data_IF_172080918762
#
_entry.id   IF_172080918762
#
_cell.length_a   1.000
_cell.length_b   1.000
_cell.length_c   1.000
_cell.angle_alpha   90.00
_cell.angle_beta   90.00
_cell.angle_gamma   90.00
#
_symmetry.space_group_name_H-M   'P 1'
#
loop_
_entity.id
_entity.type
_entity.pdbx_description
1 polymer ?
#
# COMPACT_ATOMS: atom_id res chain seq x y z
N UNK A 1 -33.72 22.60 2.19
CA UNK A 1 -33.35 21.52 1.95
C UNK A 1 -33.49 21.14 0.45
N UNK A 2 -32.25 21.31 -0.32
CA UNK A 2 -32.71 21.11 -2.01
C UNK A 2 -32.75 19.85 -2.42
N UNK A 3 -33.75 19.48 -3.51
CA UNK A 3 -33.56 17.65 -3.72
C UNK A 3 -32.21 17.14 -3.69
N UNK A 4 -31.25 17.81 -4.34
CA UNK A 4 -30.04 17.17 -4.07
C UNK A 4 -29.35 16.38 -2.60
N UNK A 5 -29.91 17.39 -1.60
CA UNK A 5 -29.44 16.70 -0.37
C UNK A 5 -30.51 15.61 0.11
N UNK A 6 -31.65 15.22 -0.56
CA UNK A 6 -32.56 14.50 -0.18
C UNK A 6 -32.03 13.00 -1.17
N UNK A 7 -31.33 13.27 -2.50
CA UNK A 7 -30.53 12.72 -3.43
C UNK A 7 -29.50 11.77 -2.68
N UNK A 8 -28.87 12.73 -1.98
CA UNK A 8 -27.53 12.09 -1.33
C UNK A 8 -28.05 11.58 -0.10
N UNK A 9 -29.26 11.88 0.34
CA UNK A 9 -29.83 10.91 1.94
C UNK A 9 -29.77 9.68 1.37
N UNK A 10 -30.33 9.90 -0.03
CA UNK A 10 -31.09 8.53 -0.22
C UNK A 10 -29.93 7.20 -0.92
N UNK A 11 -29.10 7.85 -1.29
CA UNK A 11 -27.74 7.21 -1.70
C UNK A 11 -26.66 6.79 -0.36
N UNK A 12 -26.71 6.99 0.40
CA UNK A 12 -26.53 6.97 2.04
C UNK A 12 -27.15 5.66 2.26
N UNK A 13 -28.73 5.32 2.00
CA UNK A 13 -29.39 4.62 2.52
C UNK A 13 -29.08 3.33 1.83
N UNK A 14 -28.68 3.12 0.19
CA UNK A 14 -28.63 2.84 -0.61
C UNK A 14 -27.58 1.53 -0.40
N UNK A 15 -26.27 2.09 0.33
CA UNK A 15 -25.23 1.65 0.48
C UNK A 15 -24.65 1.69 1.81
N UNK A 16 -25.67 1.47 2.94
CA UNK A 16 -25.61 1.03 3.89
C UNK A 16 -25.14 -0.45 4.15
N UNK A 17 -24.15 -0.74 4.13
CA UNK A 17 -23.01 -1.91 4.80
C UNK A 17 -24.05 -2.21 6.33
N UNK A 18 -25.88 -2.67 6.14
CA UNK A 18 -25.92 -2.88 7.23
C UNK A 18 -25.34 -4.02 7.62
N UNK A 19 -24.74 -3.94 9.11
CA UNK A 19 -23.86 -4.74 9.53
C UNK A 19 -23.95 -6.21 9.20
N UNK A 20 -23.14 -6.50 7.89
CA UNK A 20 -22.86 -7.97 7.44
C UNK A 20 -22.65 -8.74 8.03
N UNK A 21 -22.45 -9.43 8.74
CA UNK A 21 -21.77 -10.63 9.87
C UNK A 21 -21.37 -11.13 8.70
N UNK A 22 -20.18 -12.11 9.07
CA UNK A 22 -19.54 -13.14 8.45
C UNK A 22 -18.77 -13.40 9.57
N UNK A 23 -17.90 -14.86 9.36
CA UNK A 23 -17.00 -16.15 10.48
C UNK A 23 -16.37 -16.65 9.45
N UNK A 24 -15.06 -16.44 9.92
CA UNK A 24 -13.96 -17.44 9.28
C UNK A 24 -13.37 -18.31 10.57
N UNK A 25 -12.49 -18.98 10.35
CA UNK A 25 -11.61 -20.13 11.70
C UNK A 25 -10.85 -19.03 12.60
N UNK A 26 -11.09 -19.13 13.54
CA UNK A 26 -9.98 -18.90 14.15
C UNK A 26 -8.57 -19.52 14.28
N UNK A 27 -7.33 -19.18 14.59
CA UNK A 27 -6.17 -19.38 14.20
C UNK A 27 -5.33 -19.78 15.73
N UNK A 28 -4.21 -20.90 15.54
CA UNK A 28 -3.03 -20.82 16.54
C UNK A 28 -1.90 -20.29 16.08
N UNK A 29 -0.86 -19.31 16.36
CA UNK A 29 -0.10 -19.22 15.93
C UNK A 29 1.36 -19.49 16.89
N UNK A 30 2.35 -19.72 16.20
CA UNK A 30 3.13 -20.35 16.86
C UNK A 30 4.95 -19.48 16.13
N UNK A 31 5.68 -19.14 17.05
CA UNK A 31 7.29 -18.25 16.33
C UNK A 31 7.93 -19.40 15.91
N UNK A 32 8.30 -19.33 14.73
CA UNK A 32 9.45 -20.79 14.56
C UNK A 32 10.35 -20.06 13.87
N UNK A 33 11.67 -20.41 13.97
CA UNK A 33 12.83 -20.12 13.50
C UNK A 33 13.52 -21.38 12.87
N UNK A 34 13.34 -21.04 11.30
CA UNK A 34 13.77 -22.21 10.50
C UNK A 34 15.22 -21.72 9.42
N UNK A 35 15.77 -22.36 9.30
CA UNK A 35 16.73 -21.82 8.45
C UNK A 35 16.37 -22.81 6.99
N UNK A 36 16.30 -21.25 6.52
CA UNK A 36 15.74 -21.78 4.93
C UNK A 36 17.23 -21.24 4.47
N UNK A 37 18.12 -22.47 3.96
CA UNK A 37 19.38 -22.09 3.08
C UNK A 37 18.35 -21.61 1.94
N UNK A 38 18.49 -20.36 1.72
CA UNK A 38 18.28 -19.79 0.10
C UNK A 38 19.59 -19.12 0.00
N UNK A 39 20.77 -19.06 0.73
CA UNK A 39 22.24 -18.77 0.68
C UNK A 39 22.79 -18.95 1.74
N UNK A 40 24.36 -19.52 2.05
CA UNK A 40 24.70 -19.90 3.45
C UNK A 40 24.57 -18.54 4.14
N UNK A 41 23.81 -18.73 5.61
CA UNK A 41 24.04 -17.67 6.32
C UNK A 41 22.46 -16.86 6.52
N UNK A 42 21.95 -17.12 5.99
CA UNK A 42 20.65 -16.48 5.91
C UNK A 42 19.34 -17.31 6.59
N UNK A 43 19.20 -16.57 8.08
CA UNK A 43 18.42 -17.33 9.05
C UNK A 43 16.94 -16.08 8.22
N UNK A 44 16.08 -17.17 8.04
CA UNK A 44 14.76 -16.62 8.20
C UNK A 44 13.84 -16.94 9.33
N UNK A 45 13.02 -15.77 9.76
CA UNK A 45 12.32 -16.27 10.56
C UNK A 45 10.87 -16.83 10.11
N UNK A 46 9.97 -17.61 10.77
CA UNK A 46 8.75 -17.95 9.99
C UNK A 46 7.47 -17.91 11.68
N UNK A 47 6.33 -17.69 11.04
CA UNK A 47 5.50 -17.73 11.83
C UNK A 47 4.64 -18.97 11.62
N UNK A 48 4.69 -20.15 12.51
CA UNK A 48 3.26 -21.31 12.11
C UNK A 48 2.15 -20.63 12.27
N UNK A 49 1.37 -21.36 11.74
CA UNK A 49 0.13 -21.02 11.85
C UNK A 49 -0.93 -22.75 11.48
N UNK A 50 -1.83 -22.62 12.79
CA UNK A 50 -2.89 -23.84 12.40
C UNK A 50 -4.41 -23.27 12.67
N UNK A 51 -5.32 -23.76 12.01
CA UNK A 51 -6.84 -23.51 12.16
C UNK A 51 -7.03 -24.02 13.96
N UNK A 52 -7.44 -23.37 14.54
CA UNK A 52 -8.28 -23.63 16.00
C UNK A 52 -9.75 -24.09 15.36
N UNK A 53 -10.15 -25.88 15.36
CA UNK A 53 -11.58 -26.14 15.11
C UNK A 53 -12.67 -25.68 16.11
N UNK A 54 -11.77 -25.33 17.17
CA UNK A 54 -13.07 -25.27 18.33
C UNK A 54 -13.43 -23.68 18.71
N UNK A 55 -12.72 -22.91 17.78
CA UNK A 55 -12.45 -21.37 17.77
C UNK A 55 -12.99 -20.69 16.10
N UNK A 56 -14.37 -19.97 16.63
CA UNK A 56 -15.08 -18.95 14.99
C UNK A 56 -14.89 -17.53 15.92
N UNK A 57 -14.70 -16.88 14.50
CA UNK A 57 -14.29 -15.67 14.97
C UNK A 57 -15.23 -15.12 13.93
N UNK A 58 -16.09 -13.55 14.55
CA UNK A 58 -17.55 -13.19 14.04
C UNK A 58 -16.56 -11.94 13.78
N UNK A 59 -17.09 -11.15 12.48
CA UNK A 59 -16.65 -10.03 12.41
C UNK A 59 -18.46 -9.37 11.89
N UNK A 60 -18.20 -8.03 11.58
CA UNK A 60 -19.34 -7.36 11.27
C UNK A 60 -18.57 -5.95 9.77
N UNK A 61 -18.92 -6.15 9.22
CA UNK A 61 -19.44 -4.69 8.42
C UNK A 61 -19.41 -3.21 9.03
N UNK A 62 -19.15 -2.27 9.73
CA UNK A 62 -20.34 -1.30 10.30
C UNK A 62 -20.03 0.21 9.57
N UNK A 63 -20.70 0.84 8.78
CA UNK A 63 -21.23 1.93 8.57
C UNK A 63 -20.39 2.76 9.31
N UNK A 64 -20.17 3.01 10.28
CA UNK A 64 -19.23 4.13 11.01
C UNK A 64 -17.97 3.38 11.49
N UNK A 65 -17.75 2.45 11.92
CA UNK A 65 -17.18 2.15 12.24
C UNK A 65 -16.06 1.00 11.64
N UNK A 66 -16.40 0.48 10.12
CA UNK A 66 -15.90 -0.14 9.22
C UNK A 66 -15.82 -1.94 9.47
N UNK A 67 -14.45 -2.27 9.12
CA UNK A 67 -14.30 -3.57 9.54
C UNK A 67 -14.65 -4.23 11.45
N UNK A 68 -15.01 -4.75 12.08
CA UNK A 68 -15.13 -5.15 13.30
C UNK A 68 -15.27 -6.21 13.82
N UNK A 69 -14.11 -7.09 15.08
CA UNK A 69 -15.11 -8.04 15.83
C UNK A 69 -16.68 -7.90 15.89
N UNK A 70 -17.31 -8.98 16.10
CA UNK A 70 -18.23 -9.22 17.04
C UNK A 70 -18.22 -10.55 18.16
N UNK A 71 -19.13 -10.48 18.77
CA UNK A 71 -19.19 -11.60 19.80
C UNK A 71 -20.09 -12.74 19.10
N UNK A 72 -20.43 -13.73 19.24
CA UNK A 72 -21.49 -15.03 18.60
C UNK A 72 -22.75 -14.10 18.88
N UNK A 73 -23.19 -13.63 19.75
CA UNK A 73 -24.21 -12.26 20.28
C UNK A 73 -24.51 -11.29 19.66
N UNK A 74 -23.82 -10.97 18.40
CA UNK A 74 -23.65 -10.02 17.33
C UNK A 74 -23.52 -8.74 18.08
N UNK A 75 -22.60 -8.57 19.38
CA UNK A 75 -21.79 -7.54 19.95
C UNK A 75 -21.16 -6.62 19.24
N UNK A 76 -21.22 -5.96 18.43
CA UNK A 76 -19.92 -5.09 18.40
C UNK A 76 -18.73 -4.67 18.73
N UNK A 77 -17.82 -4.90 19.02
CA UNK A 77 -16.61 -4.80 19.45
C UNK A 77 -16.28 -3.37 19.15
N UNK A 78 -16.12 -2.24 19.92
CA UNK A 78 -16.17 -0.57 19.02
C UNK A 78 -14.59 -0.53 18.13
N UNK A 79 -13.73 -1.88 18.48
CA UNK A 79 -12.57 -1.27 17.49
C UNK A 79 -12.58 -1.47 16.04
N UNK A 80 -11.99 -0.74 15.26
CA UNK A 80 -11.79 -0.96 13.97
C UNK A 80 -10.49 -1.85 13.85
N UNK A 81 -10.42 -3.03 12.87
CA UNK A 81 -9.45 -3.98 12.73
C UNK A 81 -8.16 -3.67 11.97
N UNK A 82 -8.52 -2.28 11.37
CA UNK A 82 -8.17 -1.96 9.90
C UNK A 82 -6.98 -1.17 10.77
N UNK A 83 -7.84 -0.15 11.85
CA UNK A 83 -7.09 0.98 12.57
C UNK A 83 -6.00 -0.23 13.19
N UNK A 84 -6.32 -0.67 13.83
CA UNK A 84 -5.60 -1.78 14.92
C UNK A 84 -4.32 -2.40 13.88
N UNK A 85 -4.52 -2.83 12.84
CA UNK A 85 -3.84 -3.51 11.60
C UNK A 85 -2.30 -1.97 11.23
N UNK A 86 -2.96 -0.86 11.06
CA UNK A 86 -1.83 -0.05 10.48
C UNK A 86 -1.42 0.60 11.64
N UNK A 87 -1.61 0.53 13.08
CA UNK A 87 -1.08 0.81 14.37
C UNK A 87 -0.08 0.02 14.58
N UNK A 88 -0.46 -1.54 14.06
CA UNK A 88 0.70 -2.52 14.67
C UNK A 88 2.31 -2.12 14.60
N UNK A 89 3.11 -2.37 15.28
CA UNK A 89 4.35 -2.90 15.13
C UNK A 89 5.17 -3.28 13.71
N UNK A 90 6.22 -3.82 13.20
CA UNK A 90 6.79 -4.50 12.41
C UNK A 90 7.14 -5.70 12.93
N UNK A 91 7.21 -5.91 13.79
CA UNK A 91 7.63 -6.91 14.78
C UNK A 91 6.67 -8.37 14.94
N UNK A 92 7.48 -9.48 14.90
CA UNK A 92 6.86 -10.68 14.89
C UNK A 92 5.71 -10.89 16.32
N UNK A 93 6.27 -10.80 17.43
CA UNK A 93 5.01 -10.70 18.36
C UNK A 93 3.75 -10.16 18.36
N UNK A 94 3.93 -8.63 17.59
CA UNK A 94 2.74 -8.02 17.36
C UNK A 94 2.17 -8.82 16.33
N UNK A 95 2.64 -9.04 15.59
CA UNK A 95 1.74 -9.64 14.32
C UNK A 95 0.82 -10.67 14.59
N UNK A 96 1.93 -12.02 15.31
CA UNK A 96 1.68 -12.91 16.45
C UNK A 96 0.03 -13.00 16.93
N UNK A 97 0.52 -11.76 17.64
CA UNK A 97 -0.65 -11.51 19.06
C UNK A 97 -2.18 -11.19 18.18
N UNK A 98 -1.81 -10.14 17.04
CA UNK A 98 -3.22 -10.11 15.95
C UNK A 98 -3.65 -10.92 15.32
N UNK A 99 -2.62 -11.96 15.03
CA UNK A 99 -3.31 -12.64 13.82
C UNK A 99 -3.84 -13.91 15.04
N UNK A 100 -3.93 -14.49 16.14
CA UNK A 100 -4.29 -15.20 17.66
C UNK A 100 -5.68 -14.35 17.87
N UNK A 101 -5.27 -13.00 18.18
CA UNK A 101 -7.21 -12.86 18.25
C UNK A 101 -7.88 -12.19 17.29
N UNK A 102 -7.47 -11.86 15.90
CA UNK A 102 -8.62 -11.20 14.66
C UNK A 102 -8.46 -12.00 13.50
N UNK A 103 -7.25 -13.54 14.07
CA UNK A 103 -7.67 -14.08 12.18
C UNK A 103 -6.75 -13.83 11.67
N UNK A 104 -6.60 -14.64 10.83
CA UNK A 104 -4.75 -14.60 9.33
C UNK A 104 -6.02 -14.27 8.64
N UNK A 105 -4.80 -13.79 7.28
CA UNK A 105 -5.29 -12.67 6.31
C UNK A 105 -5.66 -14.05 5.11
N UNK A 106 -5.32 -15.46 5.44
CA UNK A 106 -5.64 -16.36 4.34
C UNK A 106 -6.53 -17.62 4.87
N UNK A 107 -7.24 -18.08 4.29
CA UNK A 107 -7.66 -19.09 4.67
C UNK A 107 -6.49 -20.83 4.62
N UNK A 108 -6.75 -21.69 6.13
CA UNK A 108 -5.34 -21.87 6.70
C UNK A 108 -6.63 -23.02 6.49
N UNK A 109 -5.77 -24.79 6.07
CA UNK A 109 -5.83 -26.17 6.04
C UNK A 109 -6.39 -26.29 8.03
N UNK A 110 -7.64 -27.07 7.74
CA UNK A 110 -7.79 -28.16 9.41
C UNK A 110 -6.65 -28.77 9.68
N UNK A 111 -5.94 -29.78 9.05
CA UNK A 111 -5.51 -30.96 8.86
C UNK A 111 -3.96 -30.73 9.24
N UNK A 112 -3.36 -29.48 9.04
CA UNK A 112 -2.11 -29.19 9.19
C UNK A 112 -1.35 -27.99 9.30
N UNK A 113 -0.64 -27.42 9.77
CA UNK A 113 -0.05 -25.94 10.57
C UNK A 113 0.84 -25.24 9.06
N UNK A 114 0.42 -24.49 8.87
CA UNK A 114 1.10 -23.64 7.74
C UNK A 114 2.22 -22.86 8.54
N UNK A 115 3.34 -23.29 7.21
CA UNK A 115 4.84 -22.46 7.69
C UNK A 115 4.83 -20.75 6.87
N UNK A 116 5.00 -19.90 7.30
CA UNK A 116 4.98 -18.82 6.76
C UNK A 116 6.26 -17.94 6.80
N UNK A 117 7.40 -17.34 6.14
CA UNK A 117 7.81 -16.25 6.07
C UNK A 117 7.82 -15.01 6.25
N UNK A 118 8.29 -15.05 7.75
CA UNK A 118 7.83 -13.39 8.04
C UNK A 118 7.73 -11.90 7.47
N UNK A 119 8.80 -11.97 6.73
CA UNK A 119 9.10 -11.19 5.72
C UNK A 119 8.04 -10.94 4.92
N UNK A 120 7.52 -11.71 4.25
CA UNK A 120 6.64 -12.21 3.51
C UNK A 120 4.99 -11.59 3.83
N UNK A 121 5.63 -12.15 5.12
CA UNK A 121 3.71 -11.49 5.55
C UNK A 121 3.73 -10.02 6.10
N UNK A 122 4.79 -9.64 6.81
CA UNK A 122 5.21 -8.45 6.77
C UNK A 122 4.87 -7.58 5.73
N UNK A 123 5.49 -7.84 4.73
CA UNK A 123 5.58 -6.85 3.40
C UNK A 123 4.14 -6.92 2.91
N UNK A 124 2.92 -8.14 3.12
CA UNK A 124 1.59 -7.61 2.89
C UNK A 124 0.90 -6.81 3.91
N UNK A 125 1.02 -6.97 5.10
CA UNK A 125 0.58 -5.95 6.39
C UNK A 125 0.95 -4.66 6.10
N UNK A 126 2.27 -4.65 5.02
CA UNK A 126 2.58 -2.63 5.36
C UNK A 126 2.10 -2.85 3.63
N UNK A 127 1.91 -3.20 2.51
CA UNK A 127 0.49 -2.99 1.43
C UNK A 127 -0.34 -2.62 1.92
N UNK A 128 -1.15 -3.17 2.80
CA UNK A 128 -2.40 -2.82 3.30
C UNK A 128 -2.58 -1.66 4.11
N UNK A 129 -1.05 -1.05 4.99
CA UNK A 129 -1.04 0.08 5.84
C UNK A 129 -0.78 1.00 4.63
N UNK A 130 0.21 0.97 3.78
CA UNK A 130 0.78 1.65 2.92
C UNK A 130 -0.71 1.91 1.55
N UNK A 131 -1.34 1.27 1.33
CA UNK A 131 -2.45 1.38 0.74
C UNK A 131 -3.73 2.68 1.54
N UNK A 132 -4.12 2.08 2.65
CA UNK A 132 -4.36 3.31 3.57
C UNK A 132 -4.08 4.46 4.28
N UNK A 133 -2.98 4.39 3.74
CA UNK A 133 -1.97 5.91 4.28
C UNK A 133 -1.85 6.83 2.90
N UNK A 134 -1.96 5.88 2.03
CA UNK A 134 -1.43 6.95 0.60
C UNK A 134 -3.23 7.46 0.32
N UNK A 135 -4.48 6.94 0.54
CA UNK A 135 -5.62 7.17 0.20
C UNK A 135 -5.88 8.29 1.22
N UNK A 136 -5.49 8.03 2.36
CA UNK A 136 -5.54 9.28 3.68
C UNK A 136 -4.98 10.29 3.37
N UNK A 137 -3.39 10.51 3.17
CA UNK A 137 -2.68 11.31 2.72
C UNK A 137 -3.14 12.56 1.29
N UNK A 138 -3.51 11.76 0.55
CA UNK A 138 -3.93 12.25 -0.86
C UNK A 138 -5.34 13.16 -0.88
N UNK A 139 -6.57 12.52 0.05
CA UNK A 139 -7.51 13.21 0.77
C UNK A 139 -7.61 14.71 1.88
N UNK A 140 -6.20 14.89 2.46
CA UNK A 140 -5.84 15.75 3.20
C UNK A 140 -5.82 17.10 2.34
N UNK A 141 -6.53 18.02 3.04
CA UNK A 141 -6.52 18.94 2.48
C UNK A 141 -4.99 20.03 2.39
N UNK A 142 -4.08 19.18 3.22
CA UNK A 142 -2.69 20.07 3.18
C UNK A 142 -1.84 18.40 3.47
N UNK A 143 -2.11 18.07 2.23
CA UNK A 143 -0.99 17.39 1.13
C UNK A 143 0.17 16.88 1.61
N UNK A 144 0.38 15.91 1.96
CA UNK A 144 2.27 15.44 2.61
C UNK A 144 2.61 15.16 0.89
N UNK A 145 3.06 15.70 0.29
CA UNK A 145 3.57 15.57 -0.91
C UNK A 145 4.72 14.48 -0.90
N UNK A 146 5.66 14.84 -0.83
CA UNK A 146 7.36 13.60 -0.04
C UNK A 146 6.20 11.95 1.01
N UNK A 147 5.35 12.37 1.31
CA UNK A 147 4.97 11.00 2.05
C UNK A 147 3.78 10.49 0.84
N UNK A 148 3.09 11.16 0.11
CA UNK A 148 2.37 10.24 -0.87
C UNK A 148 3.34 9.78 -1.83
N UNK A 149 4.52 10.40 -2.53
CA UNK A 149 5.91 10.03 -3.15
C UNK A 149 6.02 8.90 -2.81
N UNK A 150 6.70 8.81 -1.54
CA UNK A 150 7.28 7.95 -0.80
C UNK A 150 6.35 6.32 -0.46
N UNK A 151 4.82 6.57 -0.23
CA UNK A 151 3.87 5.30 -0.41
C UNK A 151 3.20 5.21 -1.59
N UNK A 152 3.86 6.11 -2.71
CA UNK A 152 3.15 5.59 -3.90
C UNK A 152 4.44 5.06 -4.67
N UNK A 153 5.40 4.65 -4.82
CA UNK A 153 7.08 4.44 -4.87
C UNK A 153 6.83 2.86 -4.50
N UNK A 154 6.82 3.13 -3.24
CA UNK A 154 6.72 1.57 -1.92
C UNK A 154 5.75 0.92 -2.93
N UNK A 155 4.20 0.76 -2.84
CA UNK A 155 3.63 0.06 -3.74
C UNK A 155 3.98 -0.51 -5.00
N UNK A 156 4.69 0.44 -5.99
CA UNK A 156 5.26 -0.24 -7.47
C UNK A 156 6.88 -0.46 -7.45
N UNK A 157 7.34 -0.34 -6.48
CA UNK A 157 9.16 -0.33 -6.17
C UNK A 157 9.65 -1.23 -4.98
N UNK A 158 9.20 -0.99 -4.22
CA UNK A 158 9.01 -2.49 -3.34
C UNK A 158 9.71 -4.01 -3.73
N UNK A 159 10.28 -4.32 -2.90
CA UNK A 159 10.25 -6.09 -3.42
C UNK A 159 9.04 -6.60 -3.16
N UNK A 160 8.39 -7.24 -4.16
CA UNK A 160 7.46 -8.01 -4.89
C UNK A 160 7.99 -9.28 -4.09
N UNK A 161 6.59 -9.71 -3.24
CA UNK A 161 6.40 -11.06 -2.15
C UNK A 161 5.40 -12.20 -2.59
N UNK A 162 5.33 -13.33 -2.72
CA UNK A 162 4.04 -14.35 -3.09
C UNK A 162 3.71 -15.12 -1.87
N UNK A 163 2.97 -15.62 -1.30
CA UNK A 163 2.25 -16.62 -0.49
C UNK A 163 1.86 -17.92 -0.85
N UNK A 164 1.91 -19.15 -0.50
CA UNK A 164 1.39 -20.12 -1.27
C UNK A 164 1.04 -21.06 0.03
N UNK A 165 -0.16 -21.62 0.58
CA UNK A 165 -0.90 -22.18 1.48
C UNK A 165 -1.18 -23.41 0.62
N UNK A 166 -1.33 -24.64 1.68
CA UNK A 166 -1.66 -25.52 1.48
C UNK A 166 -3.25 -25.57 1.04
N UNK A 167 -4.26 -24.63 1.56
CA UNK A 167 -5.48 -24.11 1.65
C UNK A 167 -6.22 -23.28 0.24
N UNK A 168 -4.79 -23.25 -0.89
CA UNK A 168 -4.82 -22.19 -1.77
C UNK A 168 -4.45 -22.69 -3.27
N UNK A 169 -5.78 -22.55 -3.95
CA UNK A 169 -5.31 -22.81 -5.60
C UNK A 169 -4.57 -22.01 -6.20
N UNK A 170 -3.99 -20.89 -5.74
CA UNK A 170 -3.21 -20.10 -6.35
C UNK A 170 -2.71 -19.20 -5.18
N UNK A 171 -1.36 -18.97 -5.23
CA UNK A 171 -0.32 -18.14 -4.79
C UNK A 171 -0.85 -16.77 -4.81
N UNK A 172 -1.30 -16.05 -3.67
CA UNK A 172 -1.26 -14.96 -3.58
C UNK A 172 0.19 -13.95 -3.36
N UNK A 173 0.05 -12.92 -4.57
CA UNK A 173 1.13 -12.27 -4.15
C UNK A 173 1.01 -10.62 -4.69
N UNK A 174 2.16 -9.79 -4.32
CA UNK A 174 1.94 -8.27 -4.23
C UNK A 174 2.33 -7.91 -5.58
N UNK A 175 2.83 -8.87 -6.58
CA UNK A 175 2.80 -8.22 -7.80
C UNK A 175 1.61 -8.14 -8.72
N UNK A 176 0.60 -7.42 -8.08
CA UNK A 176 -0.53 -7.25 -9.63
C UNK A 176 -1.03 -5.81 -9.95
N UNK A 177 -0.05 -4.61 -9.70
CA UNK A 177 0.26 -3.82 -10.80
C UNK A 177 0.52 -3.71 -11.98
N UNK A 178 -0.33 -3.09 -13.10
CA UNK A 178 0.50 -3.57 -14.24
C UNK A 178 1.76 -3.21 -14.73
N UNK A 179 1.80 -2.10 -13.88
CA UNK A 179 3.23 -1.16 -14.34
C UNK A 179 4.67 -2.53 -14.15
N UNK A 180 4.13 -2.94 -12.63
CA UNK A 180 5.04 -4.15 -12.55
C UNK A 180 5.18 -5.46 -13.09
N UNK A 181 4.26 -5.79 -13.59
CA UNK A 181 4.15 -6.88 -14.82
C UNK A 181 5.25 -6.62 -16.19
N UNK A 182 4.95 -5.32 -16.56
CA UNK A 182 5.93 -5.04 -17.77
C UNK A 182 7.08 -4.67 -17.28
N UNK A 183 7.65 -4.29 -16.39
CA UNK A 183 8.85 -4.15 -15.62
C UNK A 183 9.43 -5.40 -15.42
N UNK A 184 8.94 -6.44 -15.10
CA UNK A 184 9.38 -7.93 -14.68
C UNK A 184 9.89 -8.25 -16.58
N UNK A 185 8.77 -8.09 -17.54
CA UNK A 185 8.96 -8.17 -18.79
C UNK A 185 10.28 -7.69 -19.57
N UNK A 186 10.50 -6.19 -19.21
CA UNK A 186 11.50 -5.41 -19.43
C UNK A 186 13.19 -5.86 -19.09
N UNK A 187 12.92 -6.58 -17.89
CA UNK A 187 14.25 -6.98 -17.01
C UNK A 187 14.75 -8.08 -17.55
N UNK A 188 14.10 -9.10 -17.89
CA UNK A 188 14.26 -10.44 -18.74
C UNK A 188 14.69 -10.11 -20.09
N UNK A 189 14.46 -8.86 -20.34
CA UNK A 189 15.10 -8.69 -22.17
C UNK A 189 16.56 -8.61 -22.46
N UNK A 190 17.51 -9.14 -22.84
CA UNK A 190 19.01 -8.98 -22.19
C UNK A 190 19.32 -7.58 -22.99
N UNK A 191 20.12 -6.80 -22.19
CA UNK A 191 20.79 -5.18 -22.46
C UNK A 191 21.12 -5.29 -24.42
N UNK A 192 19.86 -5.38 -25.01
CA UNK A 192 20.56 -5.06 -26.64
C UNK A 192 20.81 -3.74 -26.83
N UNK A 193 21.66 -4.11 -28.06
CA UNK A 193 22.35 -2.95 -28.46
C UNK A 193 21.38 -1.85 -28.72
N UNK A 194 21.39 -0.98 -28.29
CA UNK A 194 20.52 -0.20 -28.62
C UNK A 194 20.10 0.77 -30.61
N UNK A 195 21.30 -0.06 -31.48
CA UNK A 195 21.43 0.41 -32.40
C UNK A 195 20.71 -0.81 -33.05
N UNK A 196 19.97 -1.92 -32.86
CA UNK A 196 18.88 -2.75 -34.11
C UNK A 196 17.33 -2.61 -34.74
N UNK A 197 17.20 -1.15 -33.77
CA UNK A 197 15.97 -0.70 -33.92
C UNK A 197 15.58 0.52 -34.32
N UNK A 198 15.92 0.80 -36.21
CA UNK A 198 15.31 1.57 -37.15
C UNK A 198 14.98 2.87 -36.05
N UNK A 199 16.25 3.73 -36.05
CA UNK A 199 16.23 5.18 -35.73
C UNK A 199 16.72 5.82 -37.08
N UNK A 200 15.67 6.29 -37.44
CA UNK A 200 15.91 7.33 -38.68
C UNK A 200 16.72 8.29 -38.37
N UNK A 201 16.62 8.80 -36.95
CA UNK A 201 17.31 9.92 -36.73
C UNK A 201 17.95 9.64 -35.48
N UNK A 202 18.40 11.04 -34.92
CA UNK A 202 19.35 10.81 -33.63
C UNK A 202 18.40 11.30 -32.19
N UNK A 203 17.72 11.49 -32.77
CA UNK A 203 16.49 11.96 -31.20
C UNK A 203 15.11 11.59 -31.97
N UNK A 204 14.47 11.03 -30.40
CA UNK A 204 13.44 10.28 -30.54
C UNK A 204 12.36 10.95 -29.94
N UNK A 205 11.31 11.82 -30.19
CA UNK A 205 10.36 12.62 -29.72
C UNK A 205 8.94 11.60 -29.40
N UNK A 206 8.83 11.92 -27.89
CA UNK A 206 8.34 11.11 -27.32
C UNK A 206 6.74 11.99 -26.54
N UNK A 207 5.54 11.76 -26.39
CA UNK A 207 4.50 12.21 -26.00
C UNK A 207 4.13 11.79 -24.50
N UNK A 208 4.69 13.22 -23.77
CA UNK A 208 4.66 12.53 -22.58
C UNK A 208 2.86 12.96 -22.20
N UNK A 209 2.42 11.96 -20.85
CA UNK A 209 1.48 12.21 -21.06
C UNK A 209 1.10 12.61 -19.40
N UNK A 210 1.46 12.74 -18.71
CA UNK A 210 1.13 13.54 -17.30
C UNK A 210 2.41 14.85 -16.94
N UNK A 211 3.43 14.54 -17.39
CA UNK A 211 4.65 15.56 -16.79
C UNK A 211 4.69 16.70 -18.15
N UNK A 212 5.27 16.14 -19.17
CA UNK A 212 5.42 16.91 -20.24
C UNK A 212 5.33 16.93 -21.83
N UNK A 213 4.58 17.60 -22.52
CA UNK A 213 3.59 16.86 -23.49
C UNK A 213 4.55 16.36 -24.35
N UNK A 214 5.94 16.63 -24.56
CA UNK A 214 6.90 16.28 -25.19
C UNK A 214 8.03 16.17 -24.87
N UNK A 215 8.65 14.89 -25.01
CA UNK A 215 10.25 15.11 -24.29
C UNK A 215 10.97 14.51 -25.74
N UNK A 216 12.16 14.93 -26.10
CA UNK A 216 12.70 14.91 -26.66
C UNK A 216 14.49 13.89 -25.97
N UNK A 217 14.11 12.71 -26.29
CA UNK A 217 15.20 11.56 -26.14
C UNK A 217 16.39 11.02 -27.25
N UNK A 218 17.63 11.78 -27.09
CA UNK A 218 18.63 11.49 -27.84
C UNK A 218 18.84 10.19 -27.71
N UNK A 219 19.44 10.09 -28.91
CA UNK A 219 19.91 8.30 -29.45
C UNK A 219 20.79 8.36 -28.55
N UNK A 220 22.39 8.81 -27.92
CA UNK A 220 23.43 8.42 -27.18
C UNK A 220 22.91 8.64 -26.05
N UNK A 221 22.30 9.82 -25.48
CA UNK A 221 21.84 9.55 -24.06
C UNK A 221 21.00 8.16 -24.17
N UNK A 222 20.16 8.09 -24.77
CA UNK A 222 19.44 6.48 -24.55
C UNK A 222 20.07 5.02 -24.63
N UNK A 223 21.63 4.87 -25.30
CA UNK A 223 22.58 4.20 -25.71
C UNK A 223 23.13 4.40 -24.23
N UNK A 224 23.60 4.89 -24.33
CA UNK A 224 24.05 5.60 -22.68
C UNK A 224 23.69 5.15 -21.42
N UNK A 225 22.04 4.96 -21.09
CA UNK A 225 21.56 4.62 -20.11
C UNK A 225 21.56 3.32 -20.21
N UNK A 226 21.31 2.65 -21.32
CA UNK A 226 20.60 1.42 -21.56
C UNK A 226 22.14 0.23 -21.39
N UNK A 227 23.21 0.91 -22.16
CA UNK A 227 24.12 0.24 -22.03
C UNK A 227 25.03 -0.02 -20.55
N UNK A 228 24.51 1.32 -19.63
CA UNK A 228 24.77 1.58 -18.17
C UNK A 228 26.47 2.03 -18.73
N UNK A 229 27.13 2.12 -19.79
CA UNK A 229 28.20 3.36 -19.78
C UNK A 229 28.24 4.24 -19.15
N UNK A 230 27.54 4.98 -19.05
CA UNK A 230 27.35 6.43 -18.03
C UNK A 230 27.54 6.13 -17.30
N UNK A 231 26.07 5.32 -16.45
CA UNK A 231 26.00 4.88 -15.26
C UNK A 231 26.86 3.95 -14.53
N UNK A 232 27.39 2.96 -15.40
CA UNK A 232 28.51 2.26 -14.20
C UNK A 232 29.66 2.75 -14.41
N UNK A 233 29.90 3.57 -14.71
CA UNK A 233 31.02 4.89 -14.20
C UNK A 233 30.93 5.63 -13.14
N UNK A 234 29.76 5.70 -12.72
CA UNK A 234 29.64 6.57 -11.59
C UNK A 234 28.84 5.68 -10.44
N UNK A 235 28.36 4.43 -10.70
CA UNK A 235 27.73 3.86 -9.79
C UNK A 235 27.92 2.35 -9.86
N UNK A 236 29.15 1.99 -9.71
CA UNK A 236 29.40 0.71 -9.38
C UNK A 236 28.21 -0.71 -9.07
N UNK A 237 27.77 -1.18 -9.33
CA UNK A 237 26.56 -2.10 -9.14
C UNK A 237 25.49 -2.05 -9.55
N UNK A 238 25.52 -0.43 -10.57
CA UNK A 238 24.21 0.33 -11.11
C UNK A 238 23.59 -1.35 -12.14
N UNK A 239 24.06 -1.92 -12.57
CA UNK A 239 23.82 -2.85 -13.72
C UNK A 239 22.28 -3.55 -13.62
N UNK A 240 21.83 -3.83 -12.25
CA UNK A 240 20.85 -4.00 -11.60
C UNK A 240 19.58 -2.82 -11.19
N UNK A 241 19.78 -1.87 -12.03
CA UNK A 241 18.98 -0.53 -11.79
C UNK A 241 17.56 -0.85 -12.89
N UNK A 242 16.32 -0.45 -12.03
CA UNK A 242 15.73 -0.36 -12.73
C UNK A 242 15.19 0.82 -13.37
N UNK A 243 15.86 2.09 -13.46
CA UNK A 243 15.91 2.88 -14.31
C UNK A 243 16.57 2.99 -15.52
N UNK A 244 17.46 1.85 -16.11
CA UNK A 244 17.75 1.33 -17.33
C UNK A 244 16.02 0.57 -17.75
N UNK A 245 15.42 -0.12 -16.98
CA UNK A 245 14.36 -0.50 -17.48
C UNK A 245 13.09 0.47 -17.90
N UNK A 246 13.09 1.13 -17.05
CA UNK A 246 12.08 2.10 -17.13
C UNK A 246 12.39 3.44 -18.59
N UNK A 247 13.84 3.65 -18.51
CA UNK A 247 14.07 4.28 -19.97
C UNK A 247 13.54 3.43 -20.96
N UNK A 248 14.20 2.02 -21.32
CA UNK A 248 13.62 0.97 -22.25
C UNK A 248 12.38 1.04 -22.37
N UNK A 249 10.67 0.94 -21.14
CA UNK A 249 9.67 1.28 -21.21
C UNK A 249 9.19 2.64 -21.79
N UNK A 250 9.67 3.41 -21.26
CA UNK A 250 9.61 4.53 -21.33
C UNK A 250 9.62 4.92 -23.20
N UNK A 251 10.75 4.50 -23.32
CA UNK A 251 10.52 4.94 -25.13
C UNK A 251 9.82 3.51 -25.76
N UNK A 252 10.28 1.93 -25.81
CA UNK A 252 9.68 1.14 -26.40
C UNK A 252 8.19 0.28 -26.23
N UNK A 253 7.33 1.26 -24.97
CA UNK A 253 5.70 0.61 -24.93
C UNK A 253 5.37 2.10 -24.94
N UNK A 254 4.76 2.64 -26.35
CA UNK A 254 4.41 3.63 -26.04
C UNK A 254 2.71 3.12 -26.04
N UNK A 255 2.42 1.89 -26.31
CA UNK A 255 1.34 1.14 -26.72
C UNK A 255 0.50 0.37 -25.36
N UNK A 256 1.19 0.40 -24.53
CA UNK A 256 0.96 -0.02 -23.13
C UNK A 256 -0.62 0.49 -22.61
N UNK A 257 -1.06 0.06 -21.70
CA UNK A 257 -2.54 0.43 -21.05
C UNK A 257 -2.33 1.58 -20.56
N UNK A 258 -2.89 2.70 -21.00
CA UNK A 258 -3.17 3.98 -20.41
C UNK A 258 -2.63 4.02 -18.82
N UNK A 259 -2.95 3.42 -18.50
CA UNK A 259 -2.34 3.43 -16.49
C UNK A 259 -1.21 2.79 -16.39
N UNK A 260 -0.74 2.10 -17.04
CA UNK A 260 0.70 1.67 -16.94
C UNK A 260 1.89 2.67 -17.69
N UNK A 261 1.17 3.36 -18.95
CA UNK A 261 1.64 4.40 -19.51
C UNK A 261 2.37 5.61 -18.81
N UNK A 262 0.80 6.26 -17.81
CA UNK A 262 1.09 6.67 -17.22
C UNK A 262 1.83 7.08 -16.16
N UNK A 263 1.99 5.55 -15.84
CA UNK A 263 3.24 5.52 -14.15
C UNK A 263 4.38 5.64 -15.05
N UNK A 264 5.16 4.96 -15.72
CA UNK A 264 6.30 4.85 -16.87
C UNK A 264 6.58 6.29 -17.28
N UNK A 265 5.87 7.03 -17.46
CA UNK A 265 6.16 8.58 -17.90
C UNK A 265 6.32 9.26 -16.54
N UNK A 266 5.84 9.00 -15.98
CA UNK A 266 6.25 9.93 -14.48
C UNK A 266 7.26 9.09 -13.57
N UNK A 267 7.40 8.00 -13.94
CA UNK A 267 8.47 7.55 -13.25
C UNK A 267 10.11 8.03 -14.16
N UNK A 268 9.66 7.99 -15.25
CA UNK A 268 10.99 8.38 -16.26
C UNK A 268 11.19 9.71 -15.53
N UNK A 269 10.61 10.90 -15.89
CA UNK A 269 10.18 11.96 -15.40
C UNK A 269 10.80 12.08 -13.65
N UNK A 270 10.20 11.87 -13.08
CA UNK A 270 10.56 11.47 -11.49
C UNK A 270 12.47 10.91 -11.05
N UNK A 271 12.76 10.41 -11.77
CA UNK A 271 13.91 9.96 -12.06
C UNK A 271 15.38 10.66 -12.38
N UNK A 272 14.48 11.33 -13.79
CA UNK A 272 15.91 12.09 -14.69
C UNK A 272 15.83 13.18 -13.64
N UNK A 273 14.41 14.10 -13.49
CA UNK A 273 14.76 15.00 -12.69
C UNK A 273 15.06 15.22 -11.37
N UNK A 274 14.41 13.99 -10.17
CA UNK A 274 15.02 14.60 -9.00
C UNK A 274 16.19 13.33 -8.68
N UNK A 275 15.75 12.17 -9.41
CA UNK A 275 16.77 11.30 -8.62
C UNK A 275 16.20 10.24 -9.03
N UNK A 276 17.77 8.72 -8.92
CA UNK A 276 17.18 7.95 -9.90
C UNK A 276 17.17 6.95 -7.70
N UNK A 277 15.89 6.36 -8.06
CA UNK A 277 15.66 5.31 -6.84
C UNK A 277 16.44 4.28 -7.05
N UNK A 278 17.49 4.23 -5.73
CA UNK A 278 18.05 2.52 -5.18
C UNK A 278 16.80 1.66 -4.97
N UNK A 279 16.56 1.96 -3.58
CA UNK A 279 16.01 1.16 -2.64
C UNK A 279 14.14 1.96 -1.99
N UNK A 280 13.28 1.32 -2.16
CA UNK A 280 12.21 1.57 -1.34
C UNK A 280 11.90 0.63 -0.42
N UNK A 281 11.98 0.73 0.84
CA UNK A 281 11.25 -0.26 1.82
C UNK A 281 10.04 0.47 2.96
N UNK A 282 9.26 0.29 3.58
CA UNK A 282 8.19 0.30 4.49
C UNK A 282 8.75 1.34 5.87
N UNK A 283 10.01 0.42 5.88
CA UNK A 283 10.62 1.25 7.21
C UNK A 283 11.52 2.36 6.89
N UNK A 284 12.31 2.10 6.35
CA UNK A 284 13.75 3.48 5.51
C UNK A 284 12.89 4.12 4.48
N UNK A 285 11.86 4.29 3.83
CA UNK A 285 11.46 5.04 2.81
C UNK A 285 12.38 5.24 1.85
N UNK A 286 12.07 6.10 1.06
CA UNK A 286 12.53 6.28 -0.21
C UNK A 286 14.59 6.49 0.01
N UNK A 287 15.16 5.14 -0.81
CA UNK A 287 16.50 5.50 -1.05
C UNK A 287 17.30 5.66 -2.29
N UNK A 288 17.70 7.19 -2.54
CA UNK A 288 18.16 7.49 -3.69
C UNK A 288 19.81 7.27 -3.99
N UNK A 289 20.26 7.15 -5.02
CA UNK A 289 21.63 6.76 -5.58
C UNK A 289 22.37 7.87 -4.99
N UNK A 290 21.95 9.08 -5.49
CA UNK A 290 22.17 10.59 -5.14
C UNK A 290 21.60 11.08 -4.17
N UNK A 291 22.22 12.37 -3.78
CA UNK A 291 21.29 13.45 -2.96
C UNK A 291 20.00 13.66 -4.07
N UNK A 292 18.76 13.55 -3.67
CA UNK A 292 18.03 13.66 -4.81
C UNK A 292 17.65 15.42 -4.53
N UNK A 293 17.21 16.21 -6.00
CA UNK A 293 17.14 17.53 -6.22
C UNK A 293 15.38 17.69 -5.80
N UNK A 294 14.72 17.86 -4.59
CA UNK A 294 13.91 17.78 -4.37
C UNK A 294 13.17 18.96 -5.04
N UNK A 295 14.31 20.44 -4.93
CA UNK A 295 13.67 22.01 -5.41
C UNK A 295 13.60 21.76 -7.12
N UNK A 296 13.38 20.31 -7.61
CA UNK A 296 13.13 20.27 -9.07
C UNK A 296 11.37 19.41 -8.98
N UNK A 297 11.20 19.41 -7.70
CA UNK A 297 9.96 18.73 -7.73
C UNK A 297 8.71 20.08 -7.56
N UNK A 298 8.35 20.34 -8.77
CA UNK A 298 7.36 21.41 -9.17
C UNK A 298 5.89 20.67 -9.06
N UNK A 299 4.97 21.71 -9.25
CA UNK A 299 3.52 21.23 -9.13
C UNK A 299 2.99 20.49 -10.39
N UNK A 300 3.72 20.87 -11.16
CA UNK A 300 3.65 20.07 -12.85
C UNK A 300 3.22 18.30 -12.24
N UNK A 301 4.78 18.08 -11.40
CA UNK A 301 5.29 16.38 -11.06
C UNK A 301 4.29 15.72 -10.01
N UNK A 302 4.07 17.13 -9.05
CA UNK A 302 3.22 16.75 -7.81
C UNK A 302 1.68 16.37 -8.71
N UNK A 303 1.19 17.01 -9.87
CA UNK A 303 -0.18 16.52 -10.01
C UNK A 303 -0.03 15.09 -10.85
N UNK A 304 1.08 14.91 -11.63
CA UNK A 304 1.46 13.73 -11.81
C UNK A 304 1.44 12.46 -10.95
N UNK A 305 1.95 12.96 -9.92
CA UNK A 305 2.20 11.94 -8.74
C UNK A 305 0.59 11.99 -8.42
N UNK A 306 -0.20 12.59 -8.01
CA UNK A 306 -1.51 12.43 -7.48
C UNK A 306 -1.96 11.53 -8.34
N UNK A 307 -2.05 12.04 -9.78
CA UNK A 307 -2.38 10.99 -11.33
C UNK A 307 -1.95 9.70 -10.75
N UNK A 308 -0.78 9.09 -10.70
CA UNK A 308 -0.42 7.57 -10.64
C UNK A 308 -0.71 6.93 -9.12
N UNK A 309 -1.15 8.22 -8.06
CA UNK A 309 -1.23 7.15 -6.74
C UNK A 309 -2.39 6.69 -7.01
N UNK A 310 -3.69 7.44 -7.76
CA UNK A 310 -5.14 7.10 -7.89
C UNK A 310 -4.88 5.71 -8.48
N UNK A 311 -4.40 5.73 -9.63
CA UNK A 311 -3.91 4.31 -10.36
C UNK A 311 -3.34 3.24 -9.65
N UNK A 312 -2.72 3.44 -8.73
CA UNK A 312 -1.81 2.61 -7.53
C UNK A 312 -2.89 2.11 -7.04
N UNK A 313 -3.82 2.86 -6.08
CA UNK A 313 -4.68 2.80 -5.18
C UNK A 313 -5.76 1.65 -5.85
N UNK A 314 -6.26 2.68 -6.70
CA UNK A 314 -7.68 1.35 -7.95
C UNK A 314 -6.86 0.12 -8.14
N UNK A 315 -5.14 -0.08 -8.69
CA UNK A 315 -4.96 -1.49 -9.00
C UNK A 315 -5.41 -2.41 -7.81
N UNK A 316 -4.25 -1.76 -6.49
CA UNK A 316 -4.28 -2.17 -5.17
C UNK A 316 -5.64 -2.94 -4.78
N UNK A 317 -6.16 -1.86 -4.59
CA UNK A 317 -7.86 -2.10 -3.58
C UNK A 317 -8.49 -3.36 -4.74
N UNK A 318 -8.27 -3.37 -6.16
CA UNK A 318 -9.33 -4.48 -6.89
C UNK A 318 -8.98 -5.53 -6.85
N UNK A 319 -7.34 -5.62 -7.14
CA UNK A 319 -6.50 -6.86 -7.54
C UNK A 319 -7.35 -7.87 -6.07
N UNK A 320 -7.29 -6.70 -4.39
CA UNK A 320 -7.34 -7.58 -3.19
C UNK A 320 -9.27 -7.65 -3.21
N UNK A 321 -9.67 -7.51 -3.65
CA UNK A 321 -11.45 -7.97 -3.51
C UNK A 321 -11.68 -9.13 -4.28
N UNK A 322 -11.02 -9.75 -4.44
CA UNK A 322 -11.54 -11.42 -5.47
C UNK A 322 -12.16 -12.22 -4.24
N UNK A 323 -12.02 -12.00 -2.76
CA UNK A 323 -12.93 -12.72 -1.73
C UNK A 323 -13.80 -12.31 -1.42
N UNK A 324 -14.48 -11.37 -1.92
CA UNK A 324 -15.76 -10.80 -1.48
C UNK A 324 -16.63 -11.21 -2.62
N UNK A 325 -17.64 -11.95 -2.04
CA UNK A 325 -18.71 -12.53 -3.20
C UNK A 325 -19.87 -11.86 -2.79
N UNK A 326 -20.84 -10.81 -3.32
CA UNK A 326 -22.53 -11.16 -3.45
C UNK A 326 -23.24 -12.02 -3.22
N UNK A 327 -24.24 -11.86 -2.46
CA UNK A 327 -25.68 -13.03 -1.87
C UNK A 327 -26.56 -12.00 -1.28
N UNK A 328 -27.56 -12.91 -1.79
CA UNK A 328 -28.99 -12.55 -1.13
C UNK A 328 -29.25 -13.26 -0.23
N UNK A 329 -29.82 -12.83 0.87
CA UNK A 329 -30.54 -13.09 1.86
C UNK A 329 -31.76 -13.16 2.25
N UNK A 330 -32.52 -14.27 1.54
CA UNK A 330 -34.11 -14.22 1.43
C UNK A 330 -34.53 -13.88 2.59
N UNK A 331 -34.56 -14.60 3.51
CA UNK A 331 -35.11 -14.17 4.37
C UNK A 331 -35.37 -12.68 5.17
N UNK A 332 -34.20 -11.89 4.78
CA UNK A 332 -34.63 -10.39 4.96
C UNK A 332 -34.51 -9.66 3.79
N UNK A 333 -34.63 -10.34 2.58
CA UNK A 333 -35.14 -9.37 1.21
C UNK A 333 -33.96 -8.35 0.94
N UNK A 334 -32.83 -8.62 1.70
CA UNK A 334 -31.79 -8.16 1.19
C UNK A 334 -30.32 -8.25 0.73
N UNK A 335 -29.64 -7.52 -0.09
CA UNK A 335 -28.18 -7.66 -0.68
C UNK A 335 -27.25 -8.17 0.68
N UNK A 336 -26.54 -8.91 1.01
CA UNK A 336 -25.02 -8.79 1.68
C UNK A 336 -24.06 -9.27 1.18
N UNK A 337 -22.77 -9.09 1.68
CA UNK A 337 -21.58 -9.48 1.14
C UNK A 337 -20.90 -10.68 2.21
N UNK A 338 -20.12 -11.74 1.43
CA UNK A 338 -19.75 -12.69 2.18
C UNK A 338 -18.03 -12.32 1.99
N UNK A 339 -17.11 -12.44 3.00
CA UNK A 339 -15.69 -12.70 2.63
C UNK A 339 -15.32 -13.81 3.17
N UNK A 340 -14.49 -14.29 2.17
CA UNK A 340 -13.67 -15.76 2.09
C UNK A 340 -12.84 -15.59 3.11
N UNK A 341 -11.88 -14.76 3.06
CA UNK A 341 -10.70 -14.29 4.12
C UNK A 341 -10.29 -12.97 4.69
N UNK A 342 -9.81 -12.87 5.32
CA UNK A 342 -9.33 -11.52 6.29
C UNK A 342 -9.02 -10.54 5.18
N UNK A 343 -8.04 -10.49 4.58
CA UNK A 343 -7.07 -9.50 3.59
C UNK A 343 -8.56 -9.15 2.86
N UNK A 344 -9.19 -9.77 2.14
CA UNK A 344 -10.48 -9.44 1.15
C UNK A 344 -11.18 -8.28 2.18
N UNK A 345 -11.67 -8.69 3.16
CA UNK A 345 -12.36 -7.90 3.64
C UNK A 345 -11.95 -7.21 4.58
N UNK A 346 -10.50 -6.51 4.60
CA UNK A 346 -9.37 -5.50 4.89
C UNK A 346 -9.57 -4.27 4.23
N UNK A 347 -9.34 -5.26 2.50
CA UNK A 347 -9.65 -4.29 1.48
C UNK A 347 -11.02 -3.66 0.98
N UNK A 348 -11.66 -4.55 1.46
CA UNK A 348 -13.30 -4.28 1.11
C UNK A 348 -14.06 -3.35 2.22
N UNK A 349 -13.08 -3.07 3.69
CA UNK A 349 -13.20 -2.21 4.68
C UNK A 349 -12.64 -1.03 3.86
N UNK A 350 -11.53 -1.05 3.44
CA UNK A 350 -11.01 0.08 2.43
C UNK A 350 -11.50 0.85 1.28
N UNK A 351 -12.22 -0.01 0.55
CA UNK A 351 -13.18 0.31 -0.38
C UNK A 351 -14.48 1.22 -0.39
N UNK A 352 -14.95 0.80 1.17
CA UNK A 352 -15.78 1.48 1.38
C UNK A 352 -15.58 2.44 2.68
N UNK A 353 -14.14 2.75 2.96
CA UNK A 353 -14.15 4.39 3.20
C UNK A 353 -14.65 5.27 2.10
N UNK A 354 -15.26 6.46 3.38
CA UNK A 354 -16.17 7.81 2.18
C UNK A 354 -14.63 8.47 1.80
N UNK A 355 -13.77 8.33 0.45
CA UNK A 355 -12.85 9.79 0.43
C UNK A 355 -13.76 10.61 0.09
N UNK A 356 -12.78 11.81 1.01
CA UNK A 356 -13.42 12.98 0.94
C UNK A 356 -14.00 13.07 2.36
N UNK A 357 -14.66 12.16 3.30
CA UNK A 357 -15.19 12.44 4.59
C UNK A 357 -14.81 11.59 5.44
N UNK A 358 -13.48 10.39 5.14
CA UNK A 358 -13.32 9.60 6.34
C UNK A 358 -11.73 9.57 5.93
N UNK A 359 -10.58 9.63 6.79
CA UNK A 359 -9.11 9.85 6.56
C UNK A 359 -8.76 8.74 7.91
N UNK A 360 -7.69 8.00 7.78
CA UNK A 360 -7.36 7.54 8.89
C UNK A 360 -5.81 8.46 8.74
N UNK A 361 -5.92 9.07 10.40
CA UNK A 361 -4.84 9.97 11.14
C UNK A 361 -3.93 9.31 12.36
N UNK A 362 -2.61 9.73 11.71
CA UNK A 362 -1.84 9.50 13.11
C UNK A 362 -1.82 10.38 14.26
N UNK A 363 -1.85 9.69 15.23
CA UNK A 363 -1.81 10.56 16.42
C UNK A 363 -0.79 11.19 17.07
N UNK A 364 -1.37 12.70 16.56
CA UNK A 364 -0.16 13.60 17.58
C UNK A 364 0.75 13.87 18.43
N UNK A 365 0.38 12.56 19.51
CA UNK A 365 1.20 12.16 20.42
C UNK A 365 2.31 11.43 20.12
N UNK A 366 3.81 11.96 20.21
CA UNK A 366 4.82 11.14 20.09
C UNK A 366 5.00 10.15 20.63
N UNK A 367 4.43 9.65 21.46
CA UNK A 367 4.58 8.74 22.25
C UNK A 367 2.98 7.22 21.52
N UNK A 368 2.66 7.87 20.72
CA UNK A 368 1.26 6.87 20.54
C UNK A 368 1.55 6.82 19.12
N UNK A 369 1.85 5.52 18.77
CA UNK A 369 1.73 4.98 16.98
C UNK A 369 0.27 5.11 16.44
N UNK A 370 -1.00 4.77 17.51
CA UNK A 370 -1.94 4.86 17.13
C UNK A 370 -2.83 5.55 15.32
N UNK A 371 -2.93 4.83 14.79
CA UNK A 371 -3.75 5.93 13.90
C UNK A 371 -5.54 5.45 13.92
N UNK A 372 -6.21 6.61 13.91
CA UNK A 372 -7.42 6.25 13.93
C UNK A 372 -8.37 7.17 12.75
N UNK A 373 -9.56 6.37 12.60
CA UNK A 373 -10.61 7.33 11.96
C UNK A 373 -11.08 8.48 12.11
N UNK A 374 -10.97 9.70 11.27
CA UNK A 374 -11.62 10.90 11.17
C UNK A 374 -12.41 11.40 10.34
N UNK A 375 -13.60 11.76 10.51
CA UNK A 375 -13.95 13.17 9.69
C UNK A 375 -13.61 13.91 9.19
N UNK A 376 -13.32 13.71 7.91
CA UNK A 376 -13.44 15.26 6.99
C UNK A 376 -13.28 16.76 7.79
N UNK A 377 -14.47 16.50 7.97
CA UNK A 377 -15.56 17.84 8.90
C UNK A 377 -14.65 18.03 9.77
N UNK A 378 -14.11 17.22 10.68
CA UNK A 378 -13.35 17.22 11.91
C UNK A 378 -12.34 16.99 11.92
N UNK A 379 -11.21 18.59 11.00
CA UNK A 379 -9.89 18.54 10.06
C UNK A 379 -9.26 18.95 11.71
N UNK A 380 -9.64 19.43 12.80
CA UNK A 380 -9.16 19.80 14.17
C UNK A 380 -8.71 18.37 15.16
N UNK A 381 -9.35 17.47 14.79
CA UNK A 381 -9.01 16.08 15.82
C UNK A 381 -8.01 15.80 14.92
N UNK A 382 -6.37 16.23 16.43
CA UNK A 382 -5.24 15.27 15.97
C UNK A 382 -4.76 14.09 17.37
N UNK A 383 -5.99 13.80 18.10
CA UNK A 383 -5.57 12.59 19.08
C UNK A 383 -6.58 12.13 18.98
N UNK A 384 -5.78 10.70 19.24
CA UNK A 384 -6.61 9.38 18.82
C UNK A 384 -7.46 9.50 20.32
N UNK A 385 -7.56 9.42 21.07
CA UNK A 385 -7.91 9.51 23.04
C UNK A 385 -8.01 11.08 23.69
N UNK A 386 -8.47 11.62 24.22
CA UNK A 386 -8.22 12.70 25.76
C UNK A 386 -7.43 12.21 26.23
N UNK A 387 -6.72 11.18 26.74
CA UNK A 387 -5.52 10.87 27.11
C UNK A 387 -4.45 11.39 26.49
N UNK A 388 -4.27 11.27 25.00
CA UNK A 388 -3.28 11.49 24.00
C UNK A 388 -3.10 12.60 24.17
N UNK A 389 -4.32 13.53 24.15
CA UNK A 389 -4.11 15.07 23.83
C UNK A 389 -3.42 15.48 25.40
N UNK A 390 -3.81 15.21 26.72
CA UNK A 390 -3.67 15.72 27.98
C UNK A 390 -2.15 15.50 27.97
N UNK A 391 -1.29 14.30 27.39
CA UNK A 391 0.24 13.91 27.83
C UNK A 391 0.85 14.81 26.69
N UNK A 392 0.25 15.05 25.66
CA UNK A 392 0.95 16.07 24.62
C UNK A 392 1.02 17.47 25.40
N UNK A 393 -0.43 17.97 26.05
CA UNK A 393 -0.25 19.23 26.96
C UNK A 393 0.52 19.14 28.09
N UNK A 394 0.87 18.36 28.94
CA UNK A 394 1.98 18.49 29.84
C UNK A 394 3.03 18.44 29.36
N UNK A 395 3.42 17.53 28.37
CA UNK A 395 4.67 17.20 27.39
C UNK A 395 5.34 19.15 27.28
N UNK A 396 4.40 19.64 26.30
CA UNK A 396 4.67 20.92 25.88
C UNK A 396 4.91 21.97 27.33
N UNK A 397 3.82 22.01 28.31
CA UNK A 397 4.01 22.70 29.25
C UNK A 397 5.26 22.72 30.35
N UNK A 398 5.53 21.23 30.10
CA UNK A 398 7.26 21.31 30.52
C UNK A 398 8.02 21.58 29.56
N UNK A 399 8.41 21.32 28.69
CA UNK A 399 9.13 22.19 27.49
C UNK A 399 9.02 23.60 27.89
N UNK A 400 8.09 24.36 28.03
CA UNK A 400 7.78 26.19 27.68
C UNK A 400 8.28 25.98 29.52
N UNK A 401 8.31 25.22 30.62
CA UNK A 401 8.63 25.47 32.25
C UNK A 401 10.75 25.49 32.10
N UNK A 402 10.76 24.25 31.48
CA UNK A 402 12.51 24.14 31.16
C UNK A 402 12.98 25.41 30.06
N UNK A 403 12.65 25.66 29.10
CA UNK A 403 12.91 26.88 28.34
C UNK A 403 12.57 27.98 29.26
N UNK A 404 12.20 28.49 30.36
CA UNK A 404 12.32 29.81 30.75
C UNK A 404 13.18 30.00 32.02
N UNK A 405 13.58 28.88 32.61
CA UNK A 405 14.34 28.41 33.69
C UNK A 405 15.73 28.33 33.30
N UNK A 406 16.21 28.52 31.59
CA UNK A 406 17.11 28.62 31.54
C UNK A 406 17.50 29.80 30.87
N UNK A 407 16.68 31.04 30.88
CA UNK A 407 17.09 32.08 30.33
C UNK A 407 17.01 32.93 31.96
#
# INVERSE_FOLDING_TARGET
MSEIENIALENENFFNLGNDYFSLKGYRCFTGVDVVNLTPGEMRQTLKIQADKQNELHYAFSGSNGLCRTTPMGSVRKENLLSELISLPNDIDSLRCFFEENGFLFPISETEYEEIDIYSLTEIVNHIKATVLLMSEIEEPQRNYEKILYLTLYLLLSEQVSIKLSSMNKAYSTCHHGFIKILEKASSVPAIDGTKEGFESDTYLIKDLVYKPNYALNIEEYQDIISGSSLTHNYPGMSDLRYKDIVYLYRNAPNETPAARITIDFLFHLMKEIGIVNKVSFENGIEFYDKPALEKFDDNLKQALITVAKIVLNEEINSNLSGIVPRFIASKMEPSWKASNLLSAMYFSIFYMRPGSEIYRECANPACNNHFLVKTSNGRKRYCCPSCRNATAQRNHRKKIKKMSVK
#
